data_IF_131523010284
#
_entry.id   IF_131523010284
#
_cell.length_a   1.000
_cell.length_b   1.000
_cell.length_c   1.000
_cell.angle_alpha   90.00
_cell.angle_beta   90.00
_cell.angle_gamma   90.00
#
_symmetry.space_group_name_H-M   'P 1'
#
loop_
_entity.id
_entity.type
_entity.pdbx_description
1 polymer ?
#
# COMPACT_ATOMS: atom_id res chain seq x y z
N UNK A 1 -58.59 1.34 -5.20
CA UNK A 1 -58.49 2.61 -4.21
C UNK A 1 -56.78 2.53 -4.50
N UNK A 2 -56.24 2.59 -5.27
CA UNK A 2 -56.07 3.53 -6.39
C UNK A 2 -56.31 5.39 -6.50
N UNK A 3 -55.75 5.14 -7.48
CA UNK A 3 -55.16 7.02 -7.15
C UNK A 3 -53.84 6.99 -8.05
N UNK A 4 -54.46 7.13 -9.56
CA UNK A 4 -53.11 7.43 -10.24
C UNK A 4 -52.42 8.45 -10.57
N UNK A 5 -51.29 8.94 -10.25
CA UNK A 5 -51.08 10.27 -10.94
C UNK A 5 -49.95 10.83 -11.85
N UNK A 6 -50.09 10.10 -12.92
CA UNK A 6 -49.52 10.13 -14.42
C UNK A 6 -50.19 10.45 -15.57
N UNK A 7 -51.25 11.49 -15.64
CA UNK A 7 -51.41 11.96 -16.57
C UNK A 7 -50.69 12.26 -18.03
N UNK A 8 -50.85 11.55 -19.20
CA UNK A 8 -50.22 12.03 -20.55
C UNK A 8 -50.87 13.13 -21.39
N UNK A 9 -49.80 14.52 -21.31
CA UNK A 9 -50.16 15.40 -21.78
C UNK A 9 -48.68 15.14 -23.28
N UNK A 10 -48.90 14.60 -24.46
CA UNK A 10 -48.29 14.05 -25.68
C UNK A 10 -48.42 15.36 -26.50
N UNK A 11 -47.51 16.28 -26.84
CA UNK A 11 -47.27 17.66 -27.60
C UNK A 11 -46.59 17.27 -28.43
N UNK A 12 -47.63 16.81 -30.03
CA UNK A 12 -47.33 16.92 -31.27
C UNK A 12 -45.99 17.84 -31.71
N UNK A 13 -44.53 17.24 -32.06
CA UNK A 13 -43.71 18.27 -32.56
C UNK A 13 -43.74 17.77 -33.93
N UNK A 14 -44.07 19.46 -34.66
CA UNK A 14 -43.97 19.48 -36.08
C UNK A 14 -42.90 18.49 -36.64
N UNK A 15 -43.15 18.00 -37.92
CA UNK A 15 -41.83 17.13 -38.57
C UNK A 15 -41.46 18.36 -39.52
N UNK A 16 -39.92 18.26 -39.65
CA UNK A 16 -38.97 18.51 -41.06
C UNK A 16 -38.50 19.86 -40.65
N UNK A 17 -37.12 19.95 -40.20
CA UNK A 17 -36.24 20.47 -41.30
C UNK A 17 -34.70 19.63 -40.85
N UNK A 18 -33.85 20.12 -42.17
CA UNK A 18 -32.78 19.03 -42.01
C UNK A 18 -31.43 20.03 -41.27
N UNK A 19 -31.17 19.42 -39.78
CA UNK A 19 -30.25 20.40 -39.07
C UNK A 19 -29.20 19.91 -39.66
N UNK A 20 -28.05 20.81 -40.38
CA UNK A 20 -26.94 21.06 -40.26
C UNK A 20 -26.12 20.50 -39.54
N UNK A 21 -25.30 19.71 -39.47
CA UNK A 21 -23.76 19.58 -38.45
C UNK A 21 -23.36 20.23 -38.07
N UNK A 22 -23.37 21.37 -37.69
CA UNK A 22 -22.36 22.30 -36.81
C UNK A 22 -21.68 21.07 -36.32
N UNK A 23 -20.04 21.24 -36.04
CA UNK A 23 -19.06 20.47 -35.04
C UNK A 23 -19.18 21.04 -33.81
N UNK A 24 -20.06 20.36 -32.86
CA UNK A 24 -20.44 20.45 -31.30
C UNK A 24 -19.16 20.86 -30.93
N UNK A 25 -19.46 22.09 -30.25
CA UNK A 25 -18.35 22.85 -29.22
C UNK A 25 -18.37 22.36 -27.86
N UNK A 26 -18.25 21.38 -28.32
CA UNK A 26 -18.51 20.54 -27.00
C UNK A 26 -16.89 20.32 -25.95
N UNK A 27 -17.32 21.63 -25.20
CA UNK A 27 -16.82 21.93 -23.84
C UNK A 27 -16.44 20.83 -22.64
N UNK A 28 -14.95 19.73 -22.64
CA UNK A 28 -14.88 18.60 -22.08
C UNK A 28 -15.96 19.33 -20.10
N UNK A 29 -17.00 18.07 -20.61
CA UNK A 29 -17.98 18.16 -19.36
C UNK A 29 -17.25 17.72 -18.11
N UNK A 30 -16.07 18.46 -17.21
CA UNK A 30 -15.54 17.79 -15.83
C UNK A 30 -16.62 17.21 -14.90
N UNK A 31 -16.81 15.98 -15.06
CA UNK A 31 -17.54 15.03 -14.36
C UNK A 31 -17.57 15.44 -12.79
N UNK A 32 -18.10 16.11 -11.91
CA UNK A 32 -17.81 16.68 -10.63
C UNK A 32 -17.41 15.70 -9.57
N UNK A 33 -17.48 14.43 -9.60
CA UNK A 33 -17.15 13.25 -8.82
C UNK A 33 -16.12 13.09 -9.10
N UNK A 34 -15.38 13.52 -10.32
CA UNK A 34 -13.90 13.37 -10.66
C UNK A 34 -12.92 14.31 -10.36
N UNK A 35 -13.37 15.64 -10.12
CA UNK A 35 -12.93 16.63 -9.45
C UNK A 35 -12.90 16.27 -7.52
N UNK A 36 -13.99 16.01 -7.40
CA UNK A 36 -13.78 15.74 -5.68
C UNK A 36 -12.91 14.37 -5.61
N UNK A 37 -12.71 13.86 -6.49
CA UNK A 37 -11.51 12.40 -6.26
C UNK A 37 -10.87 13.04 -5.93
N UNK A 38 -10.06 13.99 -7.55
CA UNK A 38 -8.66 14.60 -7.45
C UNK A 38 -8.67 15.50 -6.04
N UNK A 39 -9.40 16.34 -6.09
CA UNK A 39 -9.28 17.21 -4.90
C UNK A 39 -9.09 16.66 -3.43
N UNK A 40 -9.33 15.47 -3.10
CA UNK A 40 -8.81 14.43 -2.38
C UNK A 40 -7.43 14.24 -2.24
N UNK A 41 -6.74 14.07 -3.36
CA UNK A 41 -5.67 13.84 -3.58
C UNK A 41 -4.71 15.11 -3.87
N UNK A 42 -5.42 16.26 -3.95
CA UNK A 42 -4.42 17.44 -4.13
C UNK A 42 -3.95 17.71 -2.43
N UNK A 43 -5.28 17.63 -1.73
CA UNK A 43 -5.45 18.16 -0.51
C UNK A 43 -4.38 17.54 0.40
N UNK A 44 -3.72 16.15 0.44
CA UNK A 44 -3.51 15.59 1.02
C UNK A 44 -1.88 15.65 0.49
N UNK A 45 -1.69 15.87 -0.61
CA UNK A 45 0.11 16.29 -1.48
C UNK A 45 0.34 17.61 -1.11
N UNK A 46 -0.80 18.39 -0.72
CA UNK A 46 -0.22 19.76 0.12
C UNK A 46 -0.12 19.73 1.94
N UNK A 47 0.07 18.41 2.52
CA UNK A 47 -0.09 18.49 4.19
C UNK A 47 -1.94 18.50 4.41
N UNK A 48 -2.81 18.51 3.71
CA UNK A 48 -3.53 18.66 4.49
C UNK A 48 -4.89 17.75 4.69
N UNK A 49 -5.20 17.75 5.37
CA UNK A 49 -6.39 16.36 5.73
C UNK A 49 -7.43 16.37 5.51
N UNK A 50 -8.29 14.55 4.78
CA UNK A 50 -9.76 14.92 4.18
C UNK A 50 -10.55 14.47 5.22
N UNK A 51 -10.41 13.43 5.92
CA UNK A 51 -11.42 13.19 7.35
C UNK A 51 -10.70 12.32 7.92
N UNK A 52 -11.48 12.14 8.66
CA UNK A 52 -10.95 11.51 10.41
C UNK A 52 -11.86 10.77 11.01
N UNK A 53 -11.26 9.09 11.38
CA UNK A 53 -11.85 7.85 11.80
C UNK A 53 -12.89 8.57 13.57
N UNK A 54 -13.88 7.94 13.82
CA UNK A 54 -14.24 8.38 14.83
C UNK A 54 -13.30 7.69 16.08
N UNK A 55 -12.60 8.30 17.32
CA UNK A 55 -11.66 7.52 17.81
C UNK A 55 -12.40 6.72 18.94
N UNK A 56 -13.35 6.50 19.33
CA UNK A 56 -14.09 5.73 20.07
C UNK A 56 -13.59 4.54 19.93
N UNK A 57 -13.10 3.49 19.06
CA UNK A 57 -12.12 2.43 18.96
C UNK A 57 -11.32 2.95 19.09
N UNK A 58 -10.22 3.86 18.98
CA UNK A 58 -8.88 3.90 19.18
C UNK A 58 -8.78 3.81 20.55
N UNK A 59 -9.88 4.73 20.97
CA UNK A 59 -9.62 4.95 22.80
C UNK A 59 -9.68 3.85 23.92
N UNK A 60 -11.06 2.43 23.12
CA UNK A 60 -11.56 1.80 23.91
C UNK A 60 -10.00 0.48 23.61
N UNK A 61 -9.33 0.93 22.76
CA UNK A 61 -8.21 -0.56 22.45
C UNK A 61 -6.50 0.05 23.32
N UNK A 62 -7.00 1.77 22.37
CA UNK A 62 -4.98 2.37 23.09
C UNK A 62 -4.78 3.11 23.98
N UNK A 63 -6.12 3.55 24.68
CA UNK A 63 -6.92 4.65 26.11
C UNK A 63 -6.88 5.84 25.42
N UNK A 64 -7.08 6.39 26.61
CA UNK A 64 -7.78 7.89 26.63
C UNK A 64 -6.82 8.49 27.34
N UNK A 65 -6.20 9.76 26.61
CA UNK A 65 -5.57 10.73 27.45
C UNK A 65 -4.45 10.79 27.95
N UNK A 66 -3.82 11.01 29.01
CA UNK A 66 -2.30 10.24 29.86
C UNK A 66 -1.97 8.85 29.96
N UNK A 67 -3.38 7.85 29.51
CA UNK A 67 -3.03 6.52 28.98
C UNK A 67 -2.70 6.05 27.54
N UNK A 68 -2.57 7.36 26.58
CA UNK A 68 -2.37 6.49 25.24
C UNK A 68 -1.36 6.03 25.13
N UNK A 69 -1.45 5.19 24.60
CA UNK A 69 -0.31 4.18 24.15
C UNK A 69 0.28 5.09 23.01
N UNK A 70 1.67 4.74 22.65
CA UNK A 70 2.72 5.64 21.72
C UNK A 70 2.57 5.31 20.59
N UNK A 71 1.32 4.95 19.57
CA UNK A 71 1.28 3.84 18.52
C UNK A 71 1.68 4.11 17.27
N UNK A 72 2.47 3.54 16.64
CA UNK A 72 2.93 4.15 15.14
C UNK A 72 1.97 2.41 14.68
N UNK A 73 1.84 3.45 12.99
CA UNK A 73 1.30 2.00 12.64
C UNK A 73 2.12 2.25 11.12
N UNK A 74 2.40 0.59 10.99
CA UNK A 74 3.18 0.83 9.39
C UNK A 74 2.48 -0.28 8.40
N UNK A 75 2.13 0.02 7.70
CA UNK A 75 2.09 -1.01 6.30
C UNK A 75 3.18 -1.41 4.95
N UNK A 76 3.03 -2.64 4.36
CA UNK A 76 4.24 -3.20 3.48
C UNK A 76 3.73 -3.93 2.74
N UNK A 77 3.81 -4.02 1.39
CA UNK A 77 3.45 -4.40 0.24
C UNK A 77 4.48 -4.87 -0.55
N UNK A 78 4.60 -5.51 -1.65
CA UNK A 78 5.22 -6.72 -3.18
C UNK A 78 5.20 -6.27 -3.95
N UNK A 79 5.19 -5.26 -4.54
CA UNK A 79 4.95 -5.45 -6.46
C UNK A 79 6.23 -6.08 -7.16
N UNK A 80 5.84 -7.47 -7.65
CA UNK A 80 6.56 -7.97 -8.13
C UNK A 80 7.26 -7.85 -9.86
N UNK A 81 7.69 -7.73 -10.65
CA UNK A 81 7.58 -7.58 -12.14
C UNK A 81 6.83 -8.10 -12.50
N UNK A 82 6.21 -7.79 -13.78
CA UNK A 82 5.02 -8.54 -14.82
C UNK A 82 5.56 -9.72 -15.46
N UNK A 83 4.87 -11.02 -15.98
CA UNK A 83 5.29 -11.71 -16.76
C UNK A 83 5.38 -11.04 -18.01
N UNK A 84 7.19 -11.46 -18.72
CA UNK A 84 7.74 -11.02 -19.74
C UNK A 84 8.33 -9.54 -19.59
N UNK A 85 8.35 -9.13 -18.19
CA UNK A 85 9.67 -8.09 -17.71
C UNK A 85 10.97 -8.40 -18.43
N UNK A 86 11.69 -7.39 -18.20
CA UNK A 86 12.96 -7.48 -18.57
C UNK A 86 13.93 -8.19 -17.45
N UNK A 87 14.68 -8.77 -17.58
CA UNK A 87 16.07 -9.72 -16.92
C UNK A 87 16.39 -8.85 -16.24
N UNK A 88 16.65 -9.14 -15.04
CA UNK A 88 17.54 -8.27 -13.63
C UNK A 88 16.14 -7.11 -13.47
N UNK A 89 15.15 -6.79 -14.06
CA UNK A 89 13.81 -6.62 -13.28
C UNK A 89 13.77 -6.39 -11.52
N UNK A 90 14.03 -5.57 -10.82
CA UNK A 90 13.26 -5.42 -9.25
C UNK A 90 12.25 -5.81 -9.35
N UNK A 91 12.06 -6.55 -8.13
CA UNK A 91 11.05 -6.52 -6.64
C UNK A 91 10.61 -5.00 -6.52
N UNK A 92 9.85 -4.62 -6.45
CA UNK A 92 9.41 -3.33 -5.73
C UNK A 92 8.34 -3.70 -4.74
N UNK A 93 9.05 -3.67 -3.68
CA UNK A 93 8.43 -3.53 -1.95
C UNK A 93 8.24 -1.88 -1.35
N UNK A 94 7.81 -1.92 -0.43
CA UNK A 94 7.37 -0.34 -0.04
C UNK A 94 7.07 -0.60 1.51
N UNK A 95 7.47 -0.75 2.86
CA UNK A 95 6.67 -0.29 3.79
C UNK A 95 5.71 0.98 3.35
N UNK A 96 6.46 2.40 4.14
CA UNK A 96 6.99 3.15 3.31
C UNK A 96 8.70 3.09 2.84
N UNK A 97 8.90 1.86 2.07
CA UNK A 97 9.93 1.21 1.67
C UNK A 97 10.52 0.21 2.11
N UNK A 98 10.75 -0.81 1.38
CA UNK A 98 11.42 -1.31 0.41
C UNK A 98 11.67 -2.94 -0.03
N UNK A 99 11.65 -3.00 -0.87
CA UNK A 99 11.74 -5.18 -1.20
C UNK A 99 11.76 -5.84 -1.04
N UNK A 100 11.37 -7.41 -1.55
CA UNK A 100 10.30 -8.14 -1.71
C UNK A 100 10.07 -8.88 -0.32
N UNK A 101 11.96 -9.52 -0.45
CA UNK A 101 12.20 -9.75 1.27
C UNK A 101 12.59 -8.11 1.53
N UNK A 102 12.38 -7.87 2.66
CA UNK A 102 12.70 -6.30 3.30
C UNK A 102 13.64 -6.59 3.58
N UNK A 103 14.83 -6.54 2.46
CA UNK A 103 16.12 -6.49 3.13
C UNK A 103 16.74 -5.96 3.67
N UNK A 104 16.16 -4.41 3.37
CA UNK A 104 16.68 -3.35 3.80
C UNK A 104 15.42 -2.68 5.58
N UNK A 105 14.67 -3.50 5.67
CA UNK A 105 13.53 -3.29 6.57
C UNK A 105 13.88 -2.33 7.68
N UNK A 106 15.22 -2.63 8.04
CA UNK A 106 16.26 -1.98 9.27
C UNK A 106 15.83 -0.39 8.94
N UNK A 107 16.61 -0.44 7.92
CA UNK A 107 16.99 1.08 7.39
C UNK A 107 15.47 1.74 7.00
N UNK A 108 14.84 1.38 6.69
CA UNK A 108 13.47 1.90 6.19
C UNK A 108 12.54 2.02 7.64
N UNK A 109 12.06 0.92 8.35
CA UNK A 109 11.24 1.25 9.71
C UNK A 109 12.33 2.76 10.62
N UNK A 110 13.49 2.19 10.67
CA UNK A 110 14.25 3.12 11.50
C UNK A 110 13.93 4.80 10.55
N UNK A 111 14.05 4.74 9.14
CA UNK A 111 13.57 6.15 8.76
C UNK A 111 12.02 6.78 8.79
N UNK A 112 11.29 5.60 9.33
CA UNK A 112 9.72 6.12 9.92
C UNK A 112 10.13 7.15 11.23
N UNK A 113 10.51 5.38 12.47
CA UNK A 113 11.18 5.97 13.90
C UNK A 113 11.62 7.41 13.86
N UNK A 114 12.73 7.57 13.04
CA UNK A 114 13.26 8.79 13.02
C UNK A 114 12.40 10.34 12.92
N UNK A 115 11.77 10.11 11.81
CA UNK A 115 10.23 10.41 11.10
C UNK A 115 9.57 11.17 12.62
N UNK A 116 9.51 9.85 12.87
CA UNK A 116 8.37 10.05 14.43
C UNK A 116 8.91 10.54 15.63
N UNK A 117 9.94 10.53 15.86
CA UNK A 117 11.02 11.14 16.77
C UNK A 117 11.08 12.76 17.08
N UNK A 118 11.57 13.46 15.46
CA UNK A 118 11.49 15.06 15.36
C UNK A 118 9.99 14.96 15.28
N UNK A 119 8.71 14.43 15.18
CA UNK A 119 7.39 14.78 15.43
C UNK A 119 6.53 14.86 17.01
N UNK A 120 7.76 13.69 17.67
CA UNK A 120 7.23 13.72 18.97
C UNK A 120 8.24 13.45 19.88
N UNK A 121 8.53 14.87 20.23
CA UNK A 121 9.82 15.35 21.08
C UNK A 121 10.82 14.61 21.04
N UNK A 122 11.20 13.62 20.40
CA UNK A 122 12.52 12.67 20.05
C UNK A 122 12.20 11.37 20.79
N UNK A 123 10.48 11.42 21.71
CA UNK A 123 10.23 10.03 22.13
C UNK A 123 10.07 8.61 20.80
N UNK A 124 10.58 7.56 21.12
CA UNK A 124 9.90 6.78 20.20
C UNK A 124 8.58 6.13 20.55
N UNK A 125 7.72 5.38 19.69
CA UNK A 125 6.84 4.61 19.67
C UNK A 125 6.45 3.30 20.54
N UNK A 126 6.05 3.36 21.83
CA UNK A 126 5.95 2.16 22.60
C UNK A 126 5.10 0.88 21.99
N UNK A 127 4.61 0.93 21.20
CA UNK A 127 3.77 0.34 20.13
C UNK A 127 3.54 0.31 18.78
N UNK A 128 4.00 -0.93 17.88
CA UNK A 128 4.22 -0.83 16.46
C UNK A 128 2.92 -1.69 15.95
N UNK A 129 2.00 -1.30 15.26
CA UNK A 129 0.67 -1.76 14.36
C UNK A 129 1.36 -2.19 12.85
N UNK A 130 2.24 -3.37 12.41
CA UNK A 130 2.53 -3.74 11.22
C UNK A 130 1.56 -4.67 10.45
N UNK A 131 1.02 -4.19 8.97
CA UNK A 131 -0.02 -4.92 8.36
C UNK A 131 1.36 -5.17 6.66
N UNK A 132 1.36 -6.41 7.04
CA UNK A 132 2.32 -6.89 5.63
C UNK A 132 1.69 -7.86 4.47
N UNK A 133 1.35 -7.27 3.56
CA UNK A 133 0.36 -7.82 2.07
C UNK A 133 1.27 -8.32 1.15
N UNK A 134 0.23 -9.05 0.37
CA UNK A 134 1.47 -9.75 -0.67
C UNK A 134 2.26 -10.96 -0.48
N UNK A 135 1.54 -11.58 0.54
CA UNK A 135 2.81 -13.21 0.83
C UNK A 135 1.87 -13.81 1.33
N UNK A 136 2.67 -15.11 0.94
CA UNK A 136 1.68 -17.11 0.99
C UNK A 136 2.01 -16.78 2.57
N UNK A 137 1.51 -18.40 2.90
CA UNK A 137 1.33 -19.14 3.74
C UNK A 137 3.08 -19.64 4.06
N UNK A 138 3.38 -19.81 2.90
CA UNK A 138 4.89 -20.23 3.00
C UNK A 138 5.92 -19.62 2.83
N UNK A 139 5.56 -18.52 2.94
CA UNK A 139 6.70 -17.16 3.65
C UNK A 139 6.44 -17.01 5.01
N UNK A 140 5.64 -17.37 5.70
CA UNK A 140 5.73 -17.04 7.32
C UNK A 140 6.84 -17.24 8.14
N UNK A 141 7.19 -18.40 7.74
CA UNK A 141 8.76 -18.36 8.59
C UNK A 141 10.02 -17.21 8.28
N UNK A 142 9.84 -16.87 6.71
CA UNK A 142 10.53 -15.51 6.24
C UNK A 142 10.23 -14.38 7.02
N UNK A 143 9.15 -14.18 7.35
CA UNK A 143 9.02 -13.25 8.00
C UNK A 143 8.91 -13.22 9.33
N UNK A 144 8.96 -14.15 10.32
CA UNK A 144 9.05 -14.43 11.86
C UNK A 144 10.74 -14.57 11.90
N UNK A 145 11.60 -15.39 10.91
CA UNK A 145 13.13 -15.37 11.20
C UNK A 145 13.82 -14.10 10.78
N UNK A 146 13.08 -13.39 10.06
CA UNK A 146 13.97 -12.24 9.64
C UNK A 146 12.87 -10.81 9.24
N UNK A 147 12.19 -10.41 8.93
CA UNK A 147 11.14 -9.39 9.03
C UNK A 147 11.03 -8.78 10.17
N UNK A 148 10.82 -9.40 11.45
CA UNK A 148 10.32 -9.40 12.65
C UNK A 148 11.59 -8.71 13.40
N UNK A 149 12.46 -9.83 12.96
CA UNK A 149 14.18 -9.11 13.78
C UNK A 149 14.62 -7.67 13.05
N UNK A 150 14.19 -7.54 12.15
CA UNK A 150 14.77 -6.34 11.20
C UNK A 150 14.21 -5.42 11.61
N UNK A 151 12.89 -5.76 11.87
CA UNK A 151 11.85 -4.51 12.89
C UNK A 151 12.61 -4.37 14.35
N UNK A 152 12.62 -4.91 14.89
CA UNK A 152 13.19 -4.67 16.55
C UNK A 152 14.57 -3.88 16.24
N UNK A 153 15.43 -4.24 15.68
CA UNK A 153 16.85 -3.73 15.54
C UNK A 153 16.99 -2.38 14.78
N UNK A 154 15.70 -2.17 14.14
CA UNK A 154 15.52 -0.39 13.30
C UNK A 154 15.19 0.13 14.72
N UNK A 155 14.42 -0.57 15.56
CA UNK A 155 14.27 0.61 17.19
C UNK A 155 15.05 0.59 18.07
N UNK A 156 16.06 -0.54 17.93
CA UNK A 156 17.41 -0.47 19.02
C UNK A 156 18.22 0.67 18.10
N UNK A 157 18.77 0.71 16.38
CA UNK A 157 19.14 1.48 16.38
C UNK A 157 18.77 3.19 16.55
N UNK A 158 17.88 3.32 16.44
CA UNK A 158 16.87 4.49 16.43
C UNK A 158 16.99 5.07 18.47
N UNK A 159 17.91 3.92 19.04
CA UNK A 159 17.70 4.61 20.24
C UNK A 159 16.89 4.09 21.35
N UNK A 160 16.00 3.21 21.23
CA UNK A 160 14.96 2.49 21.84
C UNK A 160 15.52 1.09 22.76
N UNK A 161 14.76 0.22 23.02
CA UNK A 161 15.58 -1.13 23.92
C UNK A 161 14.39 -2.41 23.02
N UNK A 162 14.91 -3.21 22.43
CA UNK A 162 13.81 -3.99 21.69
C UNK A 162 12.69 -4.46 22.91
N UNK A 163 12.94 -4.80 24.09
CA UNK A 163 12.17 -4.89 24.62
C UNK A 163 10.87 -3.79 25.44
N UNK A 164 11.21 -2.89 25.15
CA UNK A 164 9.87 -1.85 25.00
C UNK A 164 9.54 -1.81 23.99
N UNK A 165 9.23 -2.29 23.21
CA UNK A 165 8.63 -2.11 21.16
C UNK A 165 7.28 -3.21 21.84
N UNK A 166 6.44 -3.15 21.89
CA UNK A 166 5.34 -4.34 21.54
C UNK A 166 4.75 -4.26 20.50
N UNK A 167 5.53 -5.02 19.16
CA UNK A 167 4.55 -5.24 18.15
C UNK A 167 3.55 -5.98 18.01
N UNK A 168 3.01 -6.02 16.76
CA UNK A 168 1.51 -6.48 16.50
C UNK A 168 2.27 -6.45 14.81
N UNK A 169 2.34 -7.86 14.50
CA UNK A 169 2.69 -7.96 12.62
C UNK A 169 1.20 -9.37 12.48
N UNK A 170 0.60 -8.43 11.59
CA UNK A 170 -0.31 -8.74 10.40
C UNK A 170 -0.52 -9.23 9.30
N UNK A 171 -0.41 -9.89 9.06
CA UNK A 171 0.01 -10.30 7.01
C UNK A 171 -1.22 -11.13 6.30
N UNK A 172 -1.40 -9.85 5.63
CA UNK A 172 -2.23 -9.78 4.85
C UNK A 172 -2.44 -10.75 2.96
N UNK A 173 -3.84 -11.26 2.43
CA UNK A 173 -4.22 -11.56 1.34
C UNK A 173 -5.16 -11.64 0.93
N UNK A 174 -5.26 -11.43 -0.24
CA UNK A 174 -6.91 -11.49 -0.54
C UNK A 174 -7.37 -12.62 -1.29
N UNK A 175 -8.94 -13.36 -0.15
CA UNK A 175 -8.79 -14.63 -0.69
C UNK A 175 -10.18 -14.54 -1.08
N UNK A 176 -10.71 -15.30 -1.83
CA UNK A 176 -12.28 -15.97 -1.81
C UNK A 176 -13.42 -16.96 -0.97
N UNK A 177 -14.22 -16.28 -0.41
CA UNK A 177 -15.62 -17.54 0.64
C UNK A 177 -16.58 -16.74 0.29
N UNK A 178 -17.63 -17.73 0.48
CA UNK A 178 -18.89 -17.21 0.10
C UNK A 178 -19.79 -17.76 1.29
N UNK A 179 -20.97 -17.01 1.32
CA UNK A 179 -21.28 -17.26 2.81
C UNK A 179 -23.15 -16.11 2.17
N UNK A 180 -23.84 -15.87 3.26
CA UNK A 180 -25.03 -15.44 3.32
C UNK A 180 -25.29 -14.03 3.47
N UNK A 181 -26.59 -13.59 2.93
CA UNK A 181 -26.60 -11.76 3.09
C UNK A 181 -26.15 -10.99 1.82
N UNK A 182 -26.65 -10.80 1.20
CA UNK A 182 -26.34 -9.89 -0.26
C UNK A 182 -26.59 -8.23 -0.47
N UNK A 183 -25.51 -7.89 -0.67
CA UNK A 183 -25.29 -6.29 -1.70
C UNK A 183 -25.30 -6.57 -3.37
N UNK A 184 -25.45 -5.89 -4.35
CA UNK A 184 -25.13 -6.38 -5.02
C UNK A 184 -24.66 -8.11 -5.71
N UNK A 185 -25.05 -8.97 -4.63
CA UNK A 185 -24.83 -9.91 -4.56
C UNK A 185 -23.89 -10.45 -4.18
N UNK A 186 -23.35 -9.17 -2.93
CA UNK A 186 -21.70 -10.05 -2.53
C UNK A 186 -22.49 -9.85 -1.30
N UNK A 187 -21.39 -10.22 -0.64
CA UNK A 187 -21.44 -10.11 1.41
C UNK A 187 -21.81 -8.30 1.75
N UNK A 188 -22.44 -8.14 2.82
CA UNK A 188 -22.01 -7.23 3.25
C UNK A 188 -20.99 -6.36 3.69
N UNK A 189 -20.16 -5.54 3.70
CA UNK A 189 -18.85 -4.70 4.56
C UNK A 189 -19.02 -4.83 5.74
N UNK A 190 -18.27 -6.07 6.70
CA UNK A 190 -17.67 -6.17 7.99
C UNK A 190 -18.06 -7.07 8.33
N UNK A 191 -18.40 -8.56 7.26
CA UNK A 191 -18.30 -9.69 7.47
C UNK A 191 -17.25 -10.55 8.04
N UNK A 192 -16.59 -10.78 9.72
CA UNK A 192 -16.03 -11.36 9.69
C UNK A 192 -16.32 -13.38 10.08
N UNK A 193 -14.75 -13.79 9.31
CA UNK A 193 -15.02 -15.27 9.78
C UNK A 193 -13.44 -15.66 10.22
N UNK A 194 -13.69 -16.00 11.46
CA UNK A 194 -12.24 -16.63 12.62
C UNK A 194 -12.01 -17.59 12.51
N UNK A 195 -13.47 -18.67 12.27
CA UNK A 195 -13.88 -20.06 13.09
C UNK A 195 -14.43 -20.89 11.77
N UNK A 196 -14.55 -22.20 12.07
CA UNK A 196 -14.78 -23.44 11.24
C UNK A 196 -13.91 -23.54 9.79
N UNK A 197 -13.66 -22.72 9.03
CA UNK A 197 -12.72 -22.11 7.97
C UNK A 197 -11.42 -21.67 8.22
N UNK A 198 -11.21 -21.31 8.98
CA UNK A 198 -9.86 -20.60 9.28
C UNK A 198 -8.73 -21.85 9.68
N UNK A 199 -7.19 -21.70 9.53
CA UNK A 199 -6.45 -22.87 10.21
C UNK A 199 -5.87 -22.40 11.54
N UNK A 200 -5.62 -23.62 12.10
CA UNK A 200 -5.54 -23.57 13.80
C UNK A 200 -4.76 -23.30 14.09
N UNK A 201 -3.75 -22.54 13.33
CA UNK A 201 -2.56 -21.80 13.55
C UNK A 201 -1.80 -21.40 12.52
N UNK A 202 -1.36 -20.32 12.34
CA UNK A 202 -1.00 -18.92 13.28
C UNK A 202 -2.64 -18.31 13.31
N UNK A 203 -2.52 -17.23 14.40
CA UNK A 203 -3.98 -17.01 14.76
C UNK A 203 -4.39 -16.04 13.66
N UNK A 204 -5.79 -16.62 12.91
CA UNK A 204 -6.12 -15.75 11.79
C UNK A 204 -7.49 -15.26 11.57
N UNK A 205 -7.84 -14.54 10.39
CA UNK A 205 -9.36 -13.99 10.84
C UNK A 205 -9.76 -13.68 9.06
N UNK A 206 -10.63 -13.82 8.52
CA UNK A 206 -11.35 -12.95 7.18
C UNK A 206 -11.96 -12.08 7.47
N UNK A 207 -12.01 -10.87 6.65
CA UNK A 207 -12.98 -10.17 6.93
C UNK A 207 -13.29 -9.44 5.76
N UNK A 208 -14.69 -9.10 4.86
CA UNK A 208 -14.38 -8.58 3.98
C UNK A 208 -15.12 -7.30 4.09
N UNK A 209 -13.70 -6.37 3.66
CA UNK A 209 -14.39 -4.67 4.72
C UNK A 209 -14.59 -4.41 2.74
N UNK A 210 -15.20 -4.54 2.10
CA UNK A 210 -15.88 -3.53 1.19
C UNK A 210 -16.88 -3.76 0.16
N UNK A 211 -17.99 -3.17 -0.26
CA UNK A 211 -18.92 -3.63 -0.92
C UNK A 211 -18.12 -3.13 -2.48
N UNK A 212 -18.40 -4.59 -2.98
CA UNK A 212 -17.63 -4.76 -4.25
C UNK A 212 -18.87 -4.10 -5.52
N UNK A 213 -18.23 -3.36 -6.05
CA UNK A 213 -19.15 -2.15 -7.29
C UNK A 213 -19.27 -3.70 -8.52
N UNK A 214 -18.49 -3.85 -8.87
CA UNK A 214 -18.60 -5.05 -10.07
C UNK A 214 -18.12 -6.50 -9.47
N UNK A 215 -18.36 -7.51 -10.45
CA UNK A 215 -17.99 -8.95 -9.78
C UNK A 215 -17.87 -9.89 -8.67
N UNK A 216 -17.14 -10.60 -8.03
CA UNK A 216 -17.55 -11.12 -6.76
C UNK A 216 -16.44 -10.63 -5.96
N UNK A 217 -16.97 -10.31 -4.70
CA UNK A 217 -16.25 -9.67 -3.38
C UNK A 217 -14.95 -10.39 -2.94
N UNK A 218 -14.07 -10.20 -2.94
CA UNK A 218 -12.95 -11.30 -1.98
C UNK A 218 -12.78 -10.35 -0.70
N UNK A 219 -12.16 -11.35 0.19
CA UNK A 219 -12.27 -11.40 1.59
C UNK A 219 -10.88 -11.12 2.23
N UNK A 220 -10.35 -10.15 2.98
CA UNK A 220 -8.96 -10.12 2.72
C UNK A 220 -8.62 -11.11 4.02
N UNK A 221 -7.93 -11.93 4.02
CA UNK A 221 -7.29 -13.06 5.40
C UNK A 221 -6.37 -12.57 5.97
N UNK A 222 -6.29 -12.25 6.78
CA UNK A 222 -5.31 -11.96 7.86
C UNK A 222 -4.81 -12.81 8.65
N UNK A 223 -3.33 -13.28 8.78
CA UNK A 223 -2.33 -13.73 10.09
C UNK A 223 -2.26 -13.17 10.78
N UNK A 224 -1.81 -13.50 11.95
CA UNK A 224 -1.18 -12.71 13.33
C UNK A 224 0.06 -13.70 13.38
N UNK A 225 1.44 -13.23 13.18
CA UNK A 225 2.45 -13.90 13.60
C UNK A 225 2.72 -13.35 14.87
N UNK A 226 2.77 -12.02 15.19
CA UNK A 226 3.22 -11.56 16.63
C UNK A 226 2.16 -10.66 17.08
N UNK A 227 2.13 -10.58 18.52
CA UNK A 227 1.04 -9.93 19.51
C UNK A 227 1.08 -9.15 20.69
N UNK A 228 2.38 -8.69 20.46
CA UNK A 228 3.02 -8.15 21.86
C UNK A 228 1.60 -7.72 22.81
N UNK A 229 0.98 -6.76 21.73
CA UNK A 229 0.18 -5.63 22.14
C UNK A 229 -1.18 -5.75 22.92
N UNK A 230 -1.00 -7.66 22.67
CA UNK A 230 -2.40 -8.47 23.30
C UNK A 230 -3.57 -8.02 22.76
N UNK A 231 -3.60 -7.52 21.64
CA UNK A 231 -4.94 -6.90 20.99
C UNK A 231 -5.75 -8.14 20.52
N UNK A 232 -5.35 -9.39 20.28
CA UNK A 232 -6.24 -10.66 20.62
C UNK A 232 -7.75 -10.57 19.40
N UNK A 233 -8.86 -9.87 20.15
CA UNK A 233 -9.92 -10.14 18.93
C UNK A 233 -10.83 -8.62 18.93
N UNK A 234 -9.65 -8.04 19.64
CA UNK A 234 -9.91 -6.35 18.67
C UNK A 234 -9.07 -5.89 17.26
N UNK A 235 -8.38 -7.09 17.31
CA UNK A 235 -7.57 -6.67 15.68
C UNK A 235 -8.98 -6.79 14.43
N UNK A 236 -9.93 -7.68 14.35
CA UNK A 236 -10.62 -7.57 13.48
C UNK A 236 -11.20 -5.99 13.45
N UNK A 237 -11.63 -5.50 14.32
CA UNK A 237 -12.61 -4.56 14.42
C UNK A 237 -11.65 -3.46 14.31
N UNK A 238 -10.36 -3.17 14.71
CA UNK A 238 -9.16 -2.31 14.66
C UNK A 238 -9.07 -1.97 12.72
N UNK A 239 -8.79 -3.34 12.31
CA UNK A 239 -8.94 -3.34 10.92
C UNK A 239 -9.94 -3.16 10.11
N UNK A 240 -11.13 -3.29 10.70
CA UNK A 240 -12.08 -2.50 9.94
C UNK A 240 -12.42 -1.11 10.18
N UNK A 241 -11.90 -0.97 11.18
CA UNK A 241 -11.71 1.25 11.09
C UNK A 241 -10.65 1.41 10.49
N UNK A 242 -9.87 0.92 10.21
CA UNK A 242 -7.92 1.60 9.75
C UNK A 242 -8.75 1.17 8.34
N UNK A 243 -9.70 0.67 7.57
CA UNK A 243 -9.67 0.49 6.41
C UNK A 243 -10.38 1.59 5.81
N UNK A 244 -10.89 2.45 6.51
CA UNK A 244 -11.74 3.86 6.51
C UNK A 244 -10.48 5.04 6.21
N UNK A 245 -9.32 4.68 6.92
CA UNK A 245 -8.64 5.88 6.89
C UNK A 245 -7.46 6.26 5.53
N UNK A 246 -8.45 6.07 4.58
CA UNK A 246 -7.34 5.89 2.95
C UNK A 246 -7.95 7.28 2.73
N UNK A 247 -7.70 8.35 2.56
CA UNK A 247 -8.21 9.52 2.27
C UNK A 247 -8.17 9.85 1.19
N UNK A 248 -7.94 8.90 0.25
CA UNK A 248 -8.30 9.02 -1.16
C UNK A 248 -9.53 8.63 -1.28
N UNK A 249 -10.58 8.11 -0.57
CA UNK A 249 -11.67 7.78 -1.24
C UNK A 249 -12.92 8.30 0.09
N UNK A 250 -13.89 8.26 -0.13
CA UNK A 250 -14.80 8.44 0.30
C UNK A 250 -15.57 7.09 0.79
N UNK A 251 -15.02 6.03 0.87
CA UNK A 251 -15.58 4.29 1.15
C UNK A 251 -14.83 3.94 1.56
N UNK A 252 -14.68 2.97 2.46
CA UNK A 252 -13.49 2.29 3.17
C UNK A 252 -12.85 0.68 1.87
N UNK A 253 -11.77 0.94 2.16
CA UNK A 253 -10.77 0.45 1.14
C UNK A 253 -11.02 -1.37 1.13
N UNK A 254 -10.56 -2.30 0.52
CA UNK A 254 -10.77 -3.64 0.57
C UNK A 254 -9.86 -4.70 0.97
N UNK A 255 -8.64 -3.96 1.82
CA UNK A 255 -7.93 -4.52 3.19
C UNK A 255 -7.43 -2.89 3.91
N UNK A 256 -6.72 -3.55 5.04
CA UNK A 256 -6.49 -1.80 6.09
C UNK A 256 -5.31 -0.88 5.09
N UNK A 257 -5.72 0.20 5.54
CA UNK A 257 -5.34 1.18 4.60
C UNK A 257 -3.94 1.21 4.60
N UNK A 258 -3.11 0.90 5.92
CA UNK A 258 -1.31 1.39 5.54
C UNK A 258 -0.88 0.27 4.64
N UNK A 259 -1.36 -0.66 4.68
CA UNK A 259 -0.99 -1.83 3.30
C UNK A 259 -1.56 -1.34 2.32
N UNK A 260 -2.32 -0.69 2.06
CA UNK A 260 -3.29 -0.05 0.41
C UNK A 260 -2.17 1.01 0.27
N UNK A 261 -1.72 1.99 1.24
CA UNK A 261 -0.83 2.93 1.23
C UNK A 261 0.61 2.24 0.54
N UNK A 262 0.94 1.13 1.07
CA UNK A 262 1.94 0.76 0.61
C UNK A 262 1.98 -0.09 -0.50
N UNK A 263 1.07 -0.46 -1.49
CA UNK A 263 0.61 -0.91 -2.70
C UNK A 263 0.63 0.13 -4.11
N UNK A 264 -0.29 1.51 -3.24
CA UNK A 264 -0.13 2.98 -4.09
C UNK A 264 1.36 2.98 -4.09
N UNK A 265 2.34 3.09 -3.19
CA UNK A 265 3.69 3.37 -3.11
C UNK A 265 4.79 2.61 -4.02
N UNK A 266 4.32 1.16 -3.79
CA UNK A 266 4.74 0.48 -5.21
C UNK A 266 4.45 0.62 -6.35
N UNK A 267 2.88 0.48 -6.58
CA UNK A 267 2.55 1.16 -8.20
C UNK A 267 3.18 2.28 -8.81
N UNK A 268 3.38 3.44 -7.40
CA UNK A 268 3.85 4.70 -8.34
C UNK A 268 5.21 4.07 -8.40
N UNK A 269 6.11 3.61 -7.66
CA UNK A 269 7.82 3.30 -7.70
C UNK A 269 7.92 2.45 -9.01
N UNK A 270 7.18 1.49 -8.97
CA UNK A 270 7.30 0.72 -10.71
C UNK A 270 6.34 1.81 -11.73
N UNK A 271 6.22 2.86 -11.65
CA UNK A 271 5.74 3.68 -12.81
C UNK A 271 7.03 4.12 -13.34
N UNK A 272 7.99 4.61 -12.42
CA UNK A 272 9.58 5.54 -12.28
C UNK A 272 10.25 4.23 -12.67
N UNK A 273 9.94 3.16 -12.99
CA UNK A 273 11.15 2.12 -13.75
C UNK A 273 10.07 2.04 -15.18
N UNK A 274 8.98 2.59 -15.51
CA UNK A 274 8.40 2.18 -16.87
C UNK A 274 9.36 2.69 -18.06
N UNK A 275 10.05 4.18 -18.22
CA UNK A 275 10.53 4.26 -19.29
C UNK A 275 11.68 3.10 -19.39
N UNK A 276 12.50 2.55 -18.47
CA UNK A 276 13.92 1.83 -18.81
C UNK A 276 13.27 0.34 -18.73
N UNK A 277 11.62 0.09 -18.24
CA UNK A 277 11.36 -0.94 -18.29
C UNK A 277 10.89 -1.46 -20.17
N UNK A 278 10.07 -0.52 -20.33
CA UNK A 278 9.60 -0.63 -21.90
C UNK A 278 10.56 -0.02 -23.27
N UNK A 279 11.93 0.60 -22.98
CA UNK A 279 12.52 1.13 -23.64
C UNK A 279 13.19 0.04 -24.55
N UNK A 280 13.00 -0.44 -25.51
CA UNK A 280 14.28 -1.06 -26.55
C UNK A 280 15.51 -1.42 -26.86
N UNK A 281 15.82 0.12 -26.56
CA UNK A 281 17.16 0.50 -26.84
C UNK A 281 18.09 0.72 -25.52
N UNK A 282 17.43 1.07 -24.96
CA UNK A 282 17.63 0.34 -23.32
C UNK A 282 17.71 -1.53 -23.48
N UNK A 283 19.08 -1.56 -23.60
CA UNK A 283 19.63 -2.70 -23.33
C UNK A 283 19.56 -3.43 -21.89
N UNK A 284 19.18 -4.79 -22.06
CA UNK A 284 19.12 -5.68 -20.68
C UNK A 284 20.92 -5.58 -20.17
N UNK A 285 20.44 -4.55 -19.11
CA UNK A 285 22.05 -3.98 -18.57
C UNK A 285 23.22 -5.14 -17.80
N UNK A 286 22.17 -6.40 -17.78
CA UNK A 286 23.22 -7.39 -17.08
C UNK A 286 22.60 -8.66 -17.57
N UNK A 287 23.20 -9.56 -18.34
CA UNK A 287 23.10 -11.00 -18.51
C UNK A 287 23.41 -11.68 -17.21
N UNK A 288 22.64 -12.86 -16.85
CA UNK A 288 23.30 -13.62 -15.99
C UNK A 288 24.58 -14.81 -15.90
N UNK A 289 25.61 -14.72 -15.20
CA UNK A 289 26.52 -15.34 -15.42
C UNK A 289 26.07 -16.62 -15.51
N UNK A 290 26.69 -17.21 -16.34
CA UNK A 290 26.90 -18.98 -16.11
C UNK A 290 27.91 -19.54 -15.23
N UNK A 291 27.67 -21.18 -14.25
CA UNK A 291 28.56 -21.83 -14.12
C UNK A 291 29.84 -21.71 -14.64
N UNK A 292 30.53 -22.44 -13.93
CA UNK A 292 32.18 -23.27 -14.71
C UNK A 292 31.82 -23.69 -15.90
N UNK A 293 30.84 -24.92 -15.81
CA UNK A 293 30.55 -25.88 -16.97
C UNK A 293 29.85 -25.24 -18.08
N UNK A 294 29.52 -23.61 -18.09
CA UNK A 294 28.51 -23.17 -18.82
C UNK A 294 27.07 -23.08 -18.69
N UNK A 295 26.92 -23.78 -17.60
CA UNK A 295 25.01 -24.05 -17.46
C UNK A 295 24.78 -22.65 -16.53
N UNK A 296 23.28 -22.54 -17.04
CA UNK A 296 22.85 -21.92 -15.84
C UNK A 296 22.82 -21.99 -14.51
N UNK A 297 23.17 -20.95 -13.71
CA UNK A 297 23.17 -20.92 -11.82
C UNK A 297 22.33 -21.70 -11.44
N UNK A 298 22.81 -22.21 -10.51
CA UNK A 298 21.81 -22.82 -9.62
C UNK A 298 20.80 -21.76 -8.86
N UNK A 299 19.56 -22.00 -8.22
CA UNK A 299 18.83 -21.37 -8.31
C UNK A 299 18.71 -20.27 -7.15
N UNK A 300 19.57 -20.09 -6.51
CA UNK A 300 19.70 -19.14 -5.44
C UNK A 300 20.77 -18.39 -5.56
N UNK A 301 21.93 -18.85 -6.41
CA UNK A 301 22.77 -18.17 -6.89
C UNK A 301 22.29 -17.32 -8.12
N UNK A 302 21.26 -17.59 -8.63
CA UNK A 302 20.65 -16.69 -9.49
C UNK A 302 19.90 -15.56 -9.01
N UNK A 303 19.17 -15.77 -7.58
CA UNK A 303 18.20 -15.45 -7.11
C UNK A 303 19.41 -14.18 -6.50
N UNK A 304 20.76 -14.48 -5.93
CA UNK A 304 21.64 -13.78 -5.17
C UNK A 304 22.26 -12.68 -6.29
N UNK A 305 22.13 -12.55 -7.36
CA UNK A 305 22.62 -12.25 -8.23
C UNK A 305 21.61 -10.87 -8.93
N UNK A 306 20.84 -11.38 -9.14
CA UNK A 306 19.39 -11.06 -8.82
C UNK A 306 19.16 -9.65 -8.25
N UNK A 307 19.44 -9.99 -7.12
CA UNK A 307 19.63 -9.05 -5.85
C UNK A 307 20.91 -7.56 -6.21
N UNK A 308 21.80 -8.44 -6.62
CA UNK A 308 22.92 -7.64 -7.00
C UNK A 308 22.32 -6.75 -7.96
N UNK A 309 22.09 -6.90 -9.05
CA UNK A 309 21.82 -5.88 -10.14
C UNK A 309 20.18 -5.77 -9.86
N UNK A 310 19.47 -5.62 -8.90
CA UNK A 310 18.30 -4.49 -8.51
C UNK A 310 18.78 -3.61 -7.62
N UNK A 311 20.18 -3.60 -6.90
CA UNK A 311 20.46 -2.79 -6.21
C UNK A 311 21.73 -2.07 -6.67
N UNK A 312 22.25 -2.59 -7.98
CA UNK A 312 23.31 -1.57 -8.85
C UNK A 312 21.95 -0.69 -9.88
N UNK A 313 20.80 -1.16 -10.30
CA UNK A 313 19.42 -0.30 -10.57
C UNK A 313 19.15 0.74 -9.87
N UNK A 314 18.65 0.36 -8.29
CA UNK A 314 18.08 1.15 -7.94
C UNK A 314 19.28 2.60 -7.70
N UNK A 315 20.29 2.31 -7.43
CA UNK A 315 21.80 3.53 -7.31
C UNK A 315 21.43 4.14 -9.00
N UNK A 316 21.31 3.58 -10.16
CA UNK A 316 21.90 4.00 -11.08
C UNK A 316 20.59 5.15 -11.82
N UNK A 317 21.46 6.66 -11.70
CA UNK A 317 20.42 7.50 -11.54
C UNK A 317 19.93 7.86 -13.43
N UNK A 318 20.14 7.20 -14.48
CA UNK A 318 19.66 6.81 -15.95
C UNK A 318 18.34 6.37 -15.51
N UNK A 319 17.81 5.65 -14.35
CA UNK A 319 16.62 5.36 -14.65
C UNK A 319 15.65 6.29 -13.61
N UNK A 320 16.08 6.92 -12.39
CA UNK A 320 14.81 7.60 -12.11
C UNK A 320 15.18 9.12 -12.57
N UNK A 321 16.21 9.88 -13.76
CA UNK A 321 16.41 11.42 -14.47
C UNK A 321 16.81 12.21 -13.68
N UNK A 322 16.53 13.03 -14.52
CA UNK A 322 17.18 14.43 -13.75
C UNK A 322 16.53 15.23 -12.63
N UNK A 323 17.44 14.56 -11.10
CA UNK A 323 16.60 15.11 -9.89
C UNK A 323 17.09 17.31 -9.57
N UNK A 324 15.47 17.33 -9.39
CA UNK A 324 15.17 18.76 -9.31
C UNK A 324 16.32 19.59 -8.61
N UNK A 325 17.25 19.61 -7.98
CA UNK A 325 18.77 19.97 -6.86
C UNK A 325 20.23 19.72 -7.22
N UNK A 326 20.41 18.49 -7.86
CA UNK A 326 21.49 18.39 -8.17
C UNK A 326 22.46 18.53 -8.72
N UNK A 327 22.65 19.70 -8.89
CA UNK A 327 23.83 20.63 -8.41
C UNK A 327 24.76 19.97 -9.43
N UNK A 328 25.63 20.45 -10.85
CA UNK A 328 27.25 19.50 -11.05
C UNK A 328 28.36 19.21 -10.19
N UNK A 329 28.48 20.64 -9.12
CA UNK A 329 29.20 20.47 -8.16
C UNK A 329 29.01 19.31 -6.80
N UNK A 330 27.66 18.56 -6.65
CA UNK A 330 27.62 18.02 -5.62
C UNK A 330 28.21 16.41 -5.38
N UNK A 331 28.53 15.96 -4.13
CA UNK A 331 29.02 15.19 -4.20
C UNK A 331 28.30 13.88 -4.58
N UNK A 332 28.36 12.39 -4.85
CA UNK A 332 27.50 11.79 -4.93
C UNK A 332 26.56 11.22 -3.93
N UNK A 333 27.43 11.39 -2.87
CA UNK A 333 26.64 11.30 -1.31
C UNK A 333 25.82 11.89 -0.96
N UNK A 334 25.61 13.33 -1.53
CA UNK A 334 25.22 14.43 -1.17
C UNK A 334 23.87 14.73 -2.37
N UNK A 335 23.87 13.87 -3.28
CA UNK A 335 22.52 13.83 -4.56
C UNK A 335 21.71 13.50 -4.09
N UNK A 336 20.28 13.88 -4.29
CA UNK A 336 19.20 13.45 -4.06
C UNK A 336 18.86 12.11 -4.99
N UNK A 337 18.02 11.21 -4.59
CA UNK A 337 17.81 9.84 -5.26
C UNK A 337 15.80 10.09 -6.10
N UNK A 338 15.71 10.30 -4.77
CA UNK A 338 14.18 10.77 -5.37
C UNK A 338 13.58 11.16 -6.99
N UNK A 339 13.07 10.76 -7.62
CA UNK A 339 12.51 11.55 -8.98
C UNK A 339 11.71 12.44 -8.83
N UNK A 340 11.05 13.00 -7.75
CA UNK A 340 10.11 14.64 -7.78
C UNK A 340 10.81 15.64 -6.89
N UNK A 341 9.74 16.74 -6.93
CA UNK A 341 10.71 18.05 -6.39
C UNK A 341 10.63 18.23 -4.95
N UNK A 342 11.61 18.19 -4.40
CA UNK A 342 11.61 18.47 -2.63
C UNK A 342 10.73 19.15 -1.98
N UNK A 343 9.93 20.06 -2.82
CA UNK A 343 8.89 20.26 -1.56
C UNK A 343 7.74 19.54 -1.35
N UNK A 344 7.44 18.46 -2.09
CA UNK A 344 6.66 16.96 -2.43
C UNK A 344 7.33 15.79 -1.46
N UNK A 345 8.79 16.43 -0.18
CA UNK A 345 9.66 15.03 0.27
C UNK A 345 8.23 14.84 1.10
N UNK A 346 7.77 15.78 1.67
CA UNK A 346 6.88 15.62 3.01
C UNK A 346 5.28 14.83 2.78
N UNK A 347 4.86 14.72 1.09
CA UNK A 347 3.92 14.66 1.21
C UNK A 347 3.97 13.38 0.44
N UNK A 348 4.55 13.02 -0.62
CA UNK A 348 4.92 11.78 -1.70
C UNK A 348 5.08 10.46 -0.91
N UNK A 349 5.31 10.10 0.33
CA UNK A 349 5.24 9.26 1.12
C UNK A 349 4.02 8.87 2.18
N UNK A 350 2.73 9.51 1.90
CA UNK A 350 1.67 9.38 2.70
C UNK A 350 0.37 9.48 1.74
N UNK A 351 0.76 8.64 0.71
CA UNK A 351 -0.18 8.21 -0.44
C UNK A 351 -1.06 7.48 -0.52
#
# INVERSE_FOLDING_TARGET
>A
MDGSLFGKLEEDKPKGEPETDEPSTDKPQFKSQVMSNLALKVNMKMGGENHWLNSDVWHEIFGSNSQKKSTIILGADVTHPPAGAKLGAPSIACVAGGQEKIEDMRSMVRERLETWKKGHKEELPTNMLFYRDGISESQFPQCDDYEIGEIRKAYEHTGGDEEDLELTFLVSYTSYKKGQQFVNGNLRPGLLVDSVITPPKPKNFFLQSHSAIQGTARSAHYHILTDDMRLGEQLPRLTMMLRYAFGRATTGVSYAAPAYIADRLCEQGRAYLRPWMNDPEMEPCWEPPKDADERPLGKDEFLDWKREKALELSKTRAVWGPNYKNEAWMKEEEKQLNPWHPNLDKGMFWM
#
